data_IF_785190559925
#
_entry.id   IF_785190559925
#
_cell.length_a   1.000
_cell.length_b   1.000
_cell.length_c   1.000
_cell.angle_alpha   90.00
_cell.angle_beta   90.00
_cell.angle_gamma   90.00
#
_symmetry.space_group_name_H-M   'P 1'
#
loop_
_entity.id
_entity.type
_entity.pdbx_description
1 polymer ?
#
# COMPACT_ATOMS: atom_id res chain seq x y z
N UNK A 1 39.96 -6.56 -49.40
CA UNK A 1 38.68 -6.96 -49.87
C UNK A 1 38.19 -8.81 -48.62
N UNK A 2 38.97 -8.32 -47.30
CA UNK A 2 39.08 -9.40 -46.92
C UNK A 2 38.63 -9.16 -45.18
N UNK A 3 38.29 -7.98 -44.90
CA UNK A 3 37.98 -7.83 -43.42
C UNK A 3 36.21 -7.14 -43.51
N UNK A 4 35.50 -7.59 -44.48
CA UNK A 4 34.13 -7.55 -43.94
C UNK A 4 33.33 -8.58 -44.28
N UNK A 5 33.86 -10.45 -44.73
CA UNK A 5 33.88 -11.14 -44.60
C UNK A 5 33.52 -11.61 -43.23
N UNK A 6 34.61 -11.46 -42.26
CA UNK A 6 34.64 -12.01 -41.01
C UNK A 6 33.27 -11.22 -39.61
N UNK A 7 32.91 -10.47 -40.55
CA UNK A 7 31.94 -9.84 -39.74
C UNK A 7 30.52 -9.87 -39.46
N UNK A 8 30.15 -10.69 -40.80
CA UNK A 8 29.06 -11.19 -41.53
C UNK A 8 28.93 -12.40 -40.60
N UNK A 9 30.08 -12.89 -40.14
CA UNK A 9 29.65 -14.39 -39.80
C UNK A 9 29.52 -14.63 -38.44
N UNK A 10 30.32 -13.93 -37.32
CA UNK A 10 29.58 -13.74 -36.14
C UNK A 10 28.20 -13.26 -35.37
N UNK A 11 27.24 -12.81 -36.38
CA UNK A 11 26.04 -12.12 -36.45
C UNK A 11 25.06 -13.51 -36.20
N UNK A 12 25.76 -14.22 -36.94
CA UNK A 12 24.47 -14.92 -37.09
C UNK A 12 25.03 -16.40 -36.01
N UNK A 13 25.81 -16.63 -35.57
CA UNK A 13 25.52 -17.32 -34.41
C UNK A 13 25.02 -17.35 -32.97
N UNK A 14 24.49 -16.31 -32.68
CA UNK A 14 23.78 -15.67 -31.64
C UNK A 14 22.18 -15.52 -31.77
N UNK A 15 21.36 -15.79 -32.83
CA UNK A 15 20.46 -16.07 -33.09
C UNK A 15 19.87 -17.41 -32.94
N UNK A 16 20.54 -18.64 -33.11
CA UNK A 16 20.25 -19.81 -33.14
C UNK A 16 20.43 -20.40 -31.56
N UNK A 17 20.82 -19.68 -30.44
CA UNK A 17 21.02 -20.17 -29.47
C UNK A 17 19.67 -19.71 -28.08
N UNK A 18 18.95 -18.34 -28.90
CA UNK A 18 18.03 -17.90 -28.11
C UNK A 18 16.25 -18.66 -28.30
N UNK A 19 16.83 -19.63 -29.58
CA UNK A 19 15.22 -20.23 -29.53
C UNK A 19 15.03 -21.88 -29.36
N UNK A 20 16.09 -22.49 -28.13
CA UNK A 20 16.06 -23.81 -28.09
C UNK A 20 15.52 -23.19 -26.57
N UNK A 21 16.02 -22.22 -25.82
CA UNK A 21 15.44 -22.45 -24.17
C UNK A 21 13.47 -22.15 -24.28
N UNK A 22 13.25 -21.60 -24.93
CA UNK A 22 11.51 -21.31 -25.33
C UNK A 22 10.16 -22.08 -25.48
N UNK A 23 10.97 -23.87 -25.01
CA UNK A 23 10.00 -24.63 -25.45
C UNK A 23 10.13 -26.20 -25.06
N UNK A 24 9.92 -25.75 -23.04
CA UNK A 24 10.32 -26.72 -22.18
C UNK A 24 9.86 -26.26 -21.29
N UNK A 25 8.61 -25.54 -21.45
CA UNK A 25 7.74 -25.03 -20.18
C UNK A 25 6.09 -25.27 -20.33
N UNK A 26 5.70 -26.06 -21.00
CA UNK A 26 4.27 -26.43 -20.94
C UNK A 26 4.10 -27.88 -21.08
N UNK A 27 4.03 -28.48 -19.87
CA UNK A 27 3.61 -29.60 -19.09
C UNK A 27 3.27 -29.55 -17.83
N UNK A 28 2.23 -29.37 -17.91
CA UNK A 28 1.07 -29.42 -16.33
C UNK A 28 0.68 -30.90 -16.27
N UNK A 29 0.52 -32.25 -15.38
CA UNK A 29 -0.07 -32.75 -14.86
C UNK A 29 -1.63 -32.44 -14.26
N UNK A 30 -2.78 -32.52 -14.67
CA UNK A 30 -4.13 -32.55 -14.19
C UNK A 30 -3.75 -33.96 -13.43
N UNK A 31 -4.95 -33.88 -11.80
CA UNK A 31 -5.79 -34.95 -10.76
C UNK A 31 -4.75 -35.33 -9.83
N UNK A 32 -5.57 -35.29 -9.07
CA UNK A 32 -6.37 -36.11 -7.75
C UNK A 32 -6.79 -35.81 -7.43
N UNK A 33 -8.62 -36.00 -7.08
CA UNK A 33 -9.50 -36.31 -6.18
C UNK A 33 -8.39 -36.84 -5.06
N UNK A 34 -9.63 -37.20 -3.72
CA UNK A 34 -9.50 -37.89 -2.63
C UNK A 34 -9.47 -36.76 -1.49
N UNK A 35 -10.71 -37.04 -0.81
CA UNK A 35 -11.77 -37.99 0.25
C UNK A 35 -11.37 -36.77 0.68
N UNK A 36 -12.53 -36.64 1.88
CA UNK A 36 -13.06 -36.35 3.28
C UNK A 36 -12.81 -37.98 3.85
N UNK A 37 -12.51 -37.78 5.57
CA UNK A 37 -13.58 -38.40 6.24
C UNK A 37 -14.30 -37.92 7.34
N UNK A 38 -15.61 -38.42 7.34
CA UNK A 38 -16.37 -38.44 8.53
C UNK A 38 -15.53 -38.80 9.68
N UNK A 39 -16.11 -38.50 10.76
CA UNK A 39 -15.88 -38.64 12.05
C UNK A 39 -17.62 -39.03 12.43
N UNK A 40 -18.07 -39.44 12.69
CA UNK A 40 -19.38 -39.92 13.69
C UNK A 40 -19.00 -40.13 14.89
N UNK A 41 -19.76 -39.46 15.83
CA UNK A 41 -20.46 -39.87 17.04
C UNK A 41 -21.66 -39.75 17.67
N UNK A 42 -22.67 -40.30 17.23
CA UNK A 42 -23.25 -41.22 18.21
C UNK A 42 -23.66 -40.35 19.50
N UNK A 43 -24.93 -40.62 19.73
CA UNK A 43 -26.20 -41.32 19.85
C UNK A 43 -26.80 -41.07 21.39
N UNK A 44 -27.85 -40.74 21.06
CA UNK A 44 -28.91 -41.72 22.00
C UNK A 44 -29.82 -41.19 23.01
N UNK A 45 -30.81 -41.37 22.33
CA UNK A 45 -32.20 -41.64 23.12
C UNK A 45 -32.68 -40.97 24.41
N UNK A 46 -34.01 -40.23 24.70
CA UNK A 46 -35.17 -41.32 24.51
C UNK A 46 -36.47 -40.46 24.58
N UNK A 47 -37.30 -40.49 23.88
CA UNK A 47 -38.47 -39.80 24.09
C UNK A 47 -39.28 -40.77 25.53
N UNK A 48 -40.36 -39.86 25.79
CA UNK A 48 -41.80 -40.14 26.48
C UNK A 48 -42.63 -38.86 26.04
N UNK A 49 -43.65 -39.07 25.02
CA UNK A 49 -45.11 -38.61 25.89
C UNK A 49 -45.32 -39.46 26.95
N UNK A 50 -46.40 -38.64 27.25
CA UNK A 50 -47.42 -38.43 27.76
C UNK A 50 -48.84 -37.96 27.53
N UNK A 51 -49.71 -37.65 26.72
CA UNK A 51 -51.41 -38.13 26.82
C UNK A 51 -51.97 -37.05 27.54
N UNK A 52 -52.74 -36.23 26.92
CA UNK A 52 -54.04 -35.16 26.53
C UNK A 52 -54.85 -35.53 28.18
N UNK A 53 -55.35 -34.57 28.83
CA UNK A 53 -56.81 -34.36 28.96
C UNK A 53 -57.43 -33.17 29.51
N UNK A 54 -58.28 -33.05 29.15
CA UNK A 54 -59.16 -31.89 29.44
C UNK A 54 -59.20 -30.77 29.92
N UNK A 55 -59.78 -29.75 29.98
CA UNK A 55 -60.50 -28.40 30.30
C UNK A 55 -60.67 -27.33 29.86
N UNK A 56 -61.29 -26.96 29.14
CA UNK A 56 -62.37 -26.14 29.25
C UNK A 56 -62.37 -24.42 29.65
N UNK A 57 -62.45 -23.89 28.80
CA UNK A 57 -63.23 -22.70 29.25
C UNK A 57 -62.33 -21.28 29.75
N UNK A 58 -61.95 -20.13 29.04
CA UNK A 58 -62.04 -19.29 29.13
C UNK A 58 -61.35 -18.09 28.06
N UNK A 59 -62.15 -17.58 27.54
CA UNK A 59 -62.14 -16.51 26.79
C UNK A 59 -61.89 -15.29 27.49
N UNK A 60 -60.91 -14.41 27.86
CA UNK A 60 -61.85 -13.13 27.49
C UNK A 60 -60.51 -12.42 26.16
N UNK A 61 -61.31 -11.78 25.15
CA UNK A 61 -61.06 -10.64 25.18
C UNK A 61 -59.79 -10.32 24.40
N UNK A 62 -59.02 -10.14 23.35
CA UNK A 62 -58.66 -9.03 22.81
C UNK A 62 -57.84 -8.33 23.50
N UNK A 63 -56.70 -8.50 22.97
CA UNK A 63 -55.61 -7.38 23.58
C UNK A 63 -54.44 -8.32 21.98
N UNK A 64 -55.08 -7.87 21.01
CA UNK A 64 -54.19 -8.00 19.62
C UNK A 64 -53.28 -6.88 20.17
N UNK A 65 -52.01 -7.33 20.56
CA UNK A 65 -50.78 -6.55 20.67
C UNK A 65 -50.40 -6.95 18.87
N UNK A 66 -50.58 -5.65 18.48
CA UNK A 66 -50.43 -5.34 16.98
C UNK A 66 -48.59 -5.53 17.07
N UNK A 67 -48.35 -6.25 17.30
CA UNK A 67 -46.50 -6.68 17.25
C UNK A 67 -46.58 -5.97 15.61
N UNK A 68 -46.26 -4.57 15.67
CA UNK A 68 -45.63 -4.34 14.73
C UNK A 68 -44.75 -4.71 14.22
N UNK A 69 -45.02 -5.47 12.97
CA UNK A 69 -44.01 -6.25 12.12
C UNK A 69 -43.36 -5.18 11.73
N UNK A 70 -41.90 -5.17 11.80
CA UNK A 70 -40.97 -3.55 10.98
C UNK A 70 -41.49 -4.23 9.99
N UNK A 71 -41.96 -3.33 8.94
CA UNK A 71 -42.27 -3.65 7.61
C UNK A 71 -41.32 -4.01 7.00
N UNK A 72 -41.36 -5.05 6.47
CA UNK A 72 -40.47 -5.96 5.07
C UNK A 72 -39.71 -4.52 4.16
N UNK A 73 -40.44 -4.05 3.68
CA UNK A 73 -39.98 -3.04 2.81
C UNK A 73 -38.97 -1.96 3.76
N UNK A 74 -39.53 -1.91 4.27
CA UNK A 74 -38.47 -0.73 5.29
C UNK A 74 -37.10 -1.55 5.56
N UNK A 75 -37.06 -2.75 5.82
CA UNK A 75 -35.89 -3.92 6.18
C UNK A 75 -35.18 -3.46 4.71
N UNK A 76 -36.03 -4.37 3.50
CA UNK A 76 -35.34 -3.98 2.47
C UNK A 76 -34.47 -2.81 1.92
N UNK A 77 -35.34 -2.02 1.73
CA UNK A 77 -34.62 -0.69 1.84
C UNK A 77 -33.74 -0.38 2.46
N UNK A 78 -33.78 -0.42 3.30
CA UNK A 78 -32.64 0.01 4.82
C UNK A 78 -31.65 -1.36 3.90
N UNK A 79 -31.29 -2.41 3.76
CA UNK A 79 -30.52 -3.55 3.51
C UNK A 79 -29.85 -3.07 2.50
N UNK A 80 -30.93 -2.55 1.12
CA UNK A 80 -30.59 -2.05 -0.08
C UNK A 80 -29.29 -0.84 -0.20
N UNK A 81 -30.11 0.05 0.82
CA UNK A 81 -29.37 1.07 1.40
C UNK A 81 -27.70 0.96 1.70
N UNK A 82 -27.74 0.18 2.89
CA UNK A 82 -26.21 -0.26 2.67
C UNK A 82 -25.81 -1.50 2.15
N UNK A 83 -26.07 -2.03 1.32
CA UNK A 83 -25.32 -2.93 0.02
C UNK A 83 -24.93 -1.70 -1.04
N UNK A 84 -25.44 -0.70 -1.11
CA UNK A 84 -24.87 0.23 -2.35
C UNK A 84 -23.63 1.10 -1.60
N UNK A 85 -23.96 1.83 0.11
CA UNK A 85 -23.21 2.08 0.78
C UNK A 85 -21.87 0.76 0.51
N UNK A 86 -21.97 -0.08 0.98
CA UNK A 86 -21.26 -1.15 1.13
C UNK A 86 -20.37 -1.30 -0.34
N UNK A 87 -20.55 -1.08 -1.31
CA UNK A 87 -20.54 -1.41 -2.69
C UNK A 87 -19.71 -0.57 -3.26
N UNK A 88 -19.90 1.13 -3.15
CA UNK A 88 -19.20 2.04 -3.03
C UNK A 88 -18.00 2.45 -2.50
N UNK A 89 -17.71 1.76 -0.97
CA UNK A 89 -16.43 1.69 -0.02
C UNK A 89 -15.51 0.91 -0.46
N UNK A 90 -16.21 -0.19 -1.06
CA UNK A 90 -15.50 -1.81 -1.22
C UNK A 90 -14.76 -1.03 -2.96
N UNK A 91 -15.37 -0.60 -3.42
CA UNK A 91 -14.48 -0.28 -4.58
C UNK A 91 -13.53 0.90 -4.29
N UNK A 92 -13.27 2.31 -3.93
CA UNK A 92 -12.78 3.22 -3.56
C UNK A 92 -11.19 2.16 -2.39
N UNK A 93 -11.41 1.22 -1.78
CA UNK A 93 -10.81 0.66 -0.34
C UNK A 93 -10.01 -0.08 -1.63
N UNK A 94 -10.24 -0.91 -3.15
CA UNK A 94 -9.55 -1.62 -3.88
C UNK A 94 -9.18 -0.60 -4.69
N UNK A 95 -9.34 0.57 -4.69
CA UNK A 95 -8.61 1.54 -5.43
C UNK A 95 -7.30 2.47 -4.97
N UNK A 96 -7.78 2.50 -3.27
CA UNK A 96 -6.40 2.84 -2.50
C UNK A 96 -5.64 1.47 -2.14
N UNK A 97 -6.05 -0.16 -2.39
CA UNK A 97 -5.13 -0.52 -1.93
C UNK A 97 -4.16 -0.40 -3.40
N UNK A 98 -5.24 -0.81 -4.46
CA UNK A 98 -3.73 -0.72 -5.69
C UNK A 98 -2.61 0.66 -5.47
N UNK A 99 -3.35 1.74 -5.33
CA UNK A 99 -2.23 2.66 -5.31
C UNK A 99 -1.54 2.71 -4.27
N UNK A 100 -1.54 2.33 -3.27
CA UNK A 100 -0.68 2.05 -1.69
C UNK A 100 -0.08 0.74 -1.81
N UNK A 101 -0.18 -0.21 -2.72
CA UNK A 101 0.56 -1.53 -3.00
C UNK A 101 1.92 -1.27 -3.04
N UNK A 102 2.81 -0.46 -3.55
CA UNK A 102 4.28 -0.45 -3.60
C UNK A 102 4.79 0.41 -2.40
N UNK A 103 3.48 0.66 -1.52
CA UNK A 103 4.16 1.93 -0.82
C UNK A 103 5.17 1.29 0.40
N UNK A 104 5.13 -0.01 1.16
CA UNK A 104 6.36 -0.61 1.74
C UNK A 104 7.45 -1.32 0.73
N UNK A 105 7.73 -1.21 -0.21
CA UNK A 105 8.97 -1.38 -1.59
C UNK A 105 9.24 0.14 -1.82
N UNK A 106 8.58 1.05 -1.77
CA UNK A 106 9.21 2.37 -1.90
C UNK A 106 9.31 2.98 -0.84
N UNK A 107 9.08 2.58 0.41
CA UNK A 107 9.96 3.19 1.81
C UNK A 107 11.37 2.19 1.54
N UNK A 108 11.64 1.16 1.49
CA UNK A 108 13.05 0.58 1.42
C UNK A 108 13.73 1.35 0.67
N UNK A 109 13.22 1.66 -0.76
CA UNK A 109 13.61 2.01 -1.61
C UNK A 109 14.37 3.38 -1.13
N UNK A 110 13.88 4.38 -0.67
CA UNK A 110 14.10 5.56 0.19
C UNK A 110 15.38 5.56 1.25
N UNK A 111 15.67 4.70 2.03
CA UNK A 111 16.76 4.45 2.16
C UNK A 111 18.19 4.50 1.67
N UNK A 112 17.90 3.78 -0.29
CA UNK A 112 19.10 3.76 -0.30
C UNK A 112 18.76 5.08 -1.24
N UNK A 113 18.22 5.96 -1.20
CA UNK A 113 17.39 7.01 -2.46
C UNK A 113 18.64 8.06 -1.50
N UNK A 114 18.38 8.18 -0.08
CA UNK A 114 19.39 9.18 0.97
C UNK A 114 20.63 8.76 1.16
N UNK A 115 21.12 7.14 0.81
CA UNK A 115 22.71 7.06 0.70
C UNK A 115 23.22 7.98 -0.09
N UNK A 116 22.55 7.68 -1.46
CA UNK A 116 22.89 7.85 -2.70
C UNK A 116 22.91 9.46 -2.92
N UNK A 117 22.17 10.14 -2.12
CA UNK A 117 22.41 11.93 -2.09
C UNK A 117 23.30 12.19 -1.09
N UNK A 118 23.58 11.49 0.13
CA UNK A 118 24.13 11.52 1.04
C UNK A 118 25.92 11.56 0.47
N UNK A 119 25.89 10.58 -0.27
CA UNK A 119 27.28 9.73 -1.27
C UNK A 119 27.52 11.08 -2.22
N UNK A 120 26.36 11.73 -2.80
CA UNK A 120 26.49 12.98 -3.84
C UNK A 120 27.15 14.44 -2.92
N UNK A 121 26.36 14.73 -1.67
CA UNK A 121 26.96 15.56 -1.09
C UNK A 121 28.41 15.47 -0.57
N UNK A 122 28.49 14.54 -0.38
CA UNK A 122 30.23 13.94 0.53
C UNK A 122 31.30 13.98 -1.15
N UNK A 123 30.60 14.12 -2.09
CA UNK A 123 31.58 14.50 -3.67
C UNK A 123 31.24 15.68 -4.64
N UNK A 124 30.39 16.85 -3.71
CA UNK A 124 30.43 17.79 -4.57
C UNK A 124 31.50 18.89 -4.78
N UNK A 125 32.86 18.52 -4.25
CA UNK A 125 34.49 19.22 -4.37
C UNK A 125 34.49 18.33 -5.41
N UNK A 126 34.30 17.04 -6.17
CA UNK A 126 34.42 16.46 -7.35
C UNK A 126 33.41 16.07 -8.41
N UNK A 127 32.53 17.38 -8.44
CA UNK A 127 31.10 17.42 -9.32
C UNK A 127 31.52 16.79 -10.95
N UNK A 128 32.52 17.21 -11.48
CA UNK A 128 33.19 17.18 -11.84
C UNK A 128 33.94 15.74 -12.69
N UNK A 129 33.99 15.31 -11.86
CA UNK A 129 34.60 13.36 -12.21
C UNK A 129 33.48 12.83 -12.42
N UNK A 130 33.89 12.35 -14.05
CA UNK A 130 32.46 11.33 -14.52
C UNK A 130 32.35 10.15 -13.94
N UNK A 131 32.62 9.39 -13.06
CA UNK A 131 32.26 8.55 -11.85
C UNK A 131 30.89 9.33 -10.99
N UNK A 132 30.93 10.34 -10.30
CA UNK A 132 30.38 11.25 -9.54
C UNK A 132 29.04 11.87 -10.55
N UNK A 133 29.03 12.39 -11.76
CA UNK A 133 28.78 12.92 -12.73
C UNK A 133 27.21 11.21 -13.42
N UNK A 134 27.96 9.94 -13.24
CA UNK A 134 27.31 8.67 -13.56
C UNK A 134 26.22 8.51 -12.45
N UNK A 135 26.86 8.13 -10.77
CA UNK A 135 26.09 7.95 -10.10
C UNK A 135 24.88 9.36 -9.78
N UNK A 136 25.09 10.61 -10.13
CA UNK A 136 24.01 11.45 -10.25
C UNK A 136 23.04 10.89 -11.33
N UNK A 137 23.33 10.62 -12.32
CA UNK A 137 22.66 10.31 -13.29
C UNK A 137 21.62 9.06 -12.78
N UNK A 138 22.00 8.20 -12.38
CA UNK A 138 21.24 7.17 -11.67
C UNK A 138 20.41 7.41 -10.32
N UNK A 139 21.16 8.49 -9.67
CA UNK A 139 20.30 9.13 -8.83
C UNK A 139 18.71 10.09 -9.40
N UNK A 140 19.29 10.65 -10.29
CA UNK A 140 17.85 11.39 -11.22
C UNK A 140 17.30 10.32 -12.32
N UNK A 141 17.59 9.25 -12.05
CA UNK A 141 16.99 8.40 -12.70
C UNK A 141 15.88 7.77 -11.44
N UNK A 142 16.15 7.54 -10.38
CA UNK A 142 15.53 6.93 -9.71
C UNK A 142 14.30 7.84 -8.92
N UNK A 143 15.08 9.12 -8.60
CA UNK A 143 13.68 10.18 -8.41
C UNK A 143 12.82 10.43 -9.46
N UNK A 144 12.97 9.66 -10.71
CA UNK A 144 11.93 10.04 -11.54
C UNK A 144 11.09 8.78 -11.46
N UNK A 145 11.68 7.63 -11.51
CA UNK A 145 10.94 6.34 -11.50
C UNK A 145 9.65 6.49 -10.00
N UNK A 146 10.32 6.98 -9.14
CA UNK A 146 9.57 7.55 -8.10
C UNK A 146 8.33 8.76 -7.94
N UNK A 147 8.64 9.49 -8.74
CA UNK A 147 7.76 10.11 -9.67
C UNK A 147 7.01 9.84 -9.94
N UNK A 148 7.12 8.77 -11.44
CA UNK A 148 6.04 7.79 -11.73
C UNK A 148 5.10 6.84 -11.09
N UNK A 149 5.65 6.75 -10.34
CA UNK A 149 4.89 5.70 -9.30
C UNK A 149 4.37 6.74 -8.15
N UNK A 150 3.93 7.75 -8.30
CA UNK A 150 3.55 9.09 -7.47
C UNK A 150 4.24 9.40 -5.96
N UNK A 151 5.45 8.67 -6.12
CA UNK A 151 6.11 9.42 -4.54
C UNK A 151 6.70 10.43 -5.21
N UNK A 152 6.43 11.56 -4.35
CA UNK A 152 6.71 12.98 -4.28
C UNK A 152 7.60 13.61 -3.21
N UNK A 153 8.67 13.94 -3.38
CA UNK A 153 9.68 14.82 -2.13
C UNK A 153 8.58 15.64 -1.43
N UNK A 154 8.88 16.09 -0.52
CA UNK A 154 8.53 17.09 0.69
C UNK A 154 9.14 17.86 0.61
N UNK A 155 9.16 19.34 0.12
CA UNK A 155 10.22 20.59 0.07
C UNK A 155 9.78 20.90 1.70
N UNK A 156 10.48 20.95 2.53
CA UNK A 156 9.99 21.14 4.27
C UNK A 156 11.32 22.49 4.76
N UNK A 157 12.14 22.71 4.03
CA UNK A 157 13.07 24.07 4.23
C UNK A 157 11.81 25.12 3.89
N UNK A 158 12.24 26.35 5.50
CA UNK A 158 11.12 27.64 5.11
C UNK A 158 9.84 27.11 5.12
N UNK A 159 9.13 26.21 5.62
CA UNK A 159 7.91 25.65 5.68
C UNK A 159 7.80 26.12 6.91
N UNK A 160 6.48 26.16 8.08
CA UNK A 160 6.18 26.10 9.05
C UNK A 160 6.16 24.74 9.74
N UNK A 161 6.46 24.32 10.79
CA UNK A 161 6.77 23.17 10.95
C UNK A 161 4.88 22.47 11.53
N UNK A 162 4.70 21.40 10.82
CA UNK A 162 3.06 20.47 10.85
C UNK A 162 3.17 19.23 11.31
N UNK A 163 3.07 18.54 12.29
CA UNK A 163 3.25 17.52 12.72
C UNK A 163 2.54 16.49 11.68
N UNK A 164 1.93 16.59 11.13
CA UNK A 164 1.58 15.54 9.72
C UNK A 164 2.86 15.36 8.91
N UNK A 165 3.46 16.25 8.78
CA UNK A 165 4.77 15.48 7.15
C UNK A 165 5.88 15.94 8.28
N UNK A 166 5.99 16.75 9.53
CA UNK A 166 7.21 16.91 9.80
C UNK A 166 7.49 16.47 10.83
N UNK A 167 9.08 15.85 11.50
CA UNK A 167 9.14 14.97 12.69
C UNK A 167 10.51 15.95 13.24
N UNK A 168 10.17 16.66 14.17
CA UNK A 168 11.07 17.72 14.71
C UNK A 168 12.18 17.16 15.64
N UNK A 169 13.72 16.97 14.98
CA UNK A 169 14.95 16.29 16.03
C UNK A 169 15.00 17.23 16.78
N UNK A 170 15.30 18.51 16.74
CA UNK A 170 16.09 19.42 17.46
C UNK A 170 15.59 20.48 17.24
N UNK A 171 15.16 21.56 17.88
CA UNK A 171 15.07 23.11 18.05
C UNK A 171 16.44 23.96 18.33
N UNK A 172 17.11 24.59 17.56
CA UNK A 172 17.99 25.89 17.43
C UNK A 172 17.56 27.01 17.63
N UNK A 173 18.26 28.07 18.33
CA UNK A 173 18.25 29.44 18.09
C UNK A 173 18.41 29.90 17.16
N UNK A 174 17.86 30.66 16.26
CA UNK A 174 18.23 31.16 14.63
C UNK A 174 17.66 33.05 14.69
N UNK A 175 18.71 33.72 14.39
CA UNK A 175 17.86 35.35 14.09
C UNK A 175 17.51 35.67 12.48
N UNK A 176 17.59 34.33 11.48
CA UNK A 176 17.41 34.34 10.53
C UNK A 176 15.83 33.86 10.40
N UNK A 177 15.63 32.83 11.18
CA UNK A 177 14.79 32.37 10.83
C UNK A 177 13.66 32.67 11.61
N UNK A 178 12.04 32.81 11.54
CA UNK A 178 11.38 32.52 12.51
C UNK A 178 10.74 31.27 13.42
N UNK A 179 10.52 31.63 14.84
CA UNK A 179 9.85 30.99 15.55
C UNK A 179 8.93 29.91 15.01
N UNK A 180 9.27 28.19 14.99
CA UNK A 180 8.25 27.45 14.76
C UNK A 180 8.41 27.18 13.31
N UNK A 181 9.65 27.43 12.43
CA UNK A 181 9.89 27.51 11.13
C UNK A 181 11.11 26.52 11.15
N UNK A 182 10.82 25.32 9.74
CA UNK A 182 11.86 24.59 9.13
C UNK A 182 13.40 25.27 8.98
N UNK A 183 14.29 25.17 9.71
CA UNK A 183 15.33 25.95 9.42
C UNK A 183 16.41 24.71 8.07
N UNK A 184 16.20 23.34 8.69
CA UNK A 184 17.13 22.60 8.07
C UNK A 184 16.40 21.16 7.37
N UNK A 185 16.64 20.12 6.81
CA UNK A 185 16.19 19.23 6.61
C UNK A 185 17.33 18.02 7.06
N UNK A 186 17.15 16.97 7.86
CA UNK A 186 18.53 16.40 7.86
C UNK A 186 18.33 14.59 7.35
N UNK A 187 16.75 14.58 6.57
CA UNK A 187 16.16 13.12 6.10
C UNK A 187 14.90 14.24 5.66
N UNK A 188 14.88 14.04 4.10
CA UNK A 188 13.78 14.78 2.89
C UNK A 188 12.20 13.63 3.18
N UNK A 189 11.49 14.26 3.52
CA UNK A 189 10.03 13.74 3.71
C UNK A 189 9.42 13.22 2.24
N UNK A 190 8.25 12.25 2.04
CA UNK A 190 7.59 11.90 1.19
C UNK A 190 6.66 11.08 0.96
N UNK A 191 5.98 12.11 0.04
CA UNK A 191 4.80 11.24 -0.52
C UNK A 191 4.36 10.99 -0.95
N UNK A 192 3.43 9.80 -1.00
CA UNK A 192 2.53 8.89 -1.84
C UNK A 192 1.24 9.01 -2.29
N UNK A 193 0.96 9.40 -3.31
CA UNK A 193 -0.19 9.91 -3.46
C UNK A 193 -1.03 10.83 -2.67
N UNK A 194 -0.23 12.03 -2.25
CA UNK A 194 -0.66 13.27 -1.18
C UNK A 194 -0.70 12.40 -0.17
N UNK A 195 -0.33 11.52 0.12
CA UNK A 195 -0.38 11.08 1.35
C UNK A 195 0.77 10.69 2.15
N UNK A 196 1.23 10.99 3.63
CA UNK A 196 2.92 11.07 4.02
C UNK A 196 3.13 9.79 3.85
N UNK A 197 3.84 9.24 3.62
CA UNK A 197 4.68 7.94 3.46
C UNK A 197 5.91 7.88 4.38
N UNK A 198 6.24 9.12 4.53
CA UNK A 198 7.96 9.03 5.62
C UNK A 198 7.64 10.77 5.73
N UNK A 199 7.60 11.05 7.00
CA UNK A 199 7.52 12.48 7.77
C UNK A 199 8.68 13.21 7.09
N UNK A 200 9.49 14.25 6.97
CA UNK A 200 10.40 14.81 6.66
C UNK A 200 11.61 15.10 8.11
N UNK A 201 12.75 14.75 8.46
CA UNK A 201 13.00 14.80 9.83
C UNK A 201 13.75 16.56 9.82
N UNK A 202 13.31 17.09 10.33
CA UNK A 202 13.64 18.50 10.89
C UNK A 202 14.53 19.44 11.47
N UNK A 203 15.35 20.41 11.18
CA UNK A 203 15.59 21.01 12.46
C UNK A 203 14.60 22.23 12.43
N UNK A 204 13.94 22.90 13.90
CA UNK A 204 13.08 23.96 13.65
C UNK A 204 13.63 24.92 14.39
N UNK A 205 13.42 26.15 14.07
CA UNK A 205 13.67 27.17 14.64
C UNK A 205 13.21 27.62 15.69
N UNK A 206 13.72 27.95 16.80
CA UNK A 206 13.28 28.87 18.27
C UNK A 206 12.99 30.31 18.44
N UNK A 207 13.29 30.70 16.81
CA UNK A 207 13.64 31.74 16.81
C UNK A 207 14.93 33.03 17.82
N UNK A 208 14.66 34.10 17.66
CA UNK A 208 15.91 35.03 18.42
C UNK A 208 15.85 34.41 19.88
N UNK A 209 16.75 33.82 20.31
CA UNK A 209 17.29 33.12 21.74
C UNK A 209 16.99 34.83 22.64
N UNK A 210 16.38 34.28 23.37
CA UNK A 210 16.13 35.16 24.86
C UNK A 210 17.53 34.95 25.64
#
# INVERSE_FOLDING_TARGET
MDTEKSQMEATNMNTEEVKTEAQAAEEAPEASAGTDPETETTAKEAAEAPSAEAAEAATPADSEAKLEQPDWKDRYARAMADFDNFRKRTVRDREDLVKFAAKDVIKDVLATVDNLARALDGAKDRADDPFVKGVQLVYDGLLKTLADHGATPLDSVGEPFDTNYHEALTSLPSEDVEEGVVMNEVQRGWLLHGKPLRPAKVVVSKGKGA
#
